data_IF_641434084006
#
_entry.id   IF_641434084006
#
_cell.length_a   1.000
_cell.length_b   1.000
_cell.length_c   1.000
_cell.angle_alpha   90.00
_cell.angle_beta   90.00
_cell.angle_gamma   90.00
#
_symmetry.space_group_name_H-M   'P 1'
#
loop_
_entity.id
_entity.type
_entity.pdbx_description
1 polymer ?
#
# COMPACT_ATOMS: atom_id res chain seq x y z
N UNK A 1 11.03 91.27 -18.71
CA UNK A 1 10.01 91.66 -19.64
C UNK A 1 9.56 90.25 -19.45
N UNK A 2 8.09 90.20 -19.46
CA UNK A 2 6.79 90.19 -19.99
C UNK A 2 6.92 89.37 -21.67
N UNK A 3 6.13 88.25 -21.28
CA UNK A 3 4.71 88.21 -21.63
C UNK A 3 4.58 86.80 -22.95
N UNK A 4 3.61 85.48 -22.88
CA UNK A 4 2.68 85.93 -22.99
C UNK A 4 1.07 86.13 -24.02
N UNK A 5 0.73 84.88 -24.15
CA UNK A 5 -0.62 84.69 -25.37
C UNK A 5 0.13 83.93 -26.81
N UNK A 6 -0.60 83.76 -27.77
CA UNK A 6 -2.14 82.96 -27.14
C UNK A 6 -2.81 82.42 -28.52
N UNK A 7 -3.30 81.72 -28.63
CA UNK A 7 -4.14 80.57 -29.38
C UNK A 7 -4.74 80.16 -29.63
N UNK A 8 -5.96 79.97 -28.78
CA UNK A 8 -7.62 79.74 -28.32
C UNK A 8 -7.99 78.97 -29.68
N UNK A 9 -8.66 78.05 -30.02
CA UNK A 9 -9.53 77.54 -31.18
C UNK A 9 -9.87 75.92 -30.93
N UNK A 10 -11.37 75.88 -30.18
CA UNK A 10 -12.02 75.16 -30.38
C UNK A 10 -13.05 75.41 -31.28
N UNK A 11 -13.98 74.28 -32.10
CA UNK A 11 -14.73 73.83 -32.04
C UNK A 11 -14.92 72.52 -32.57
N UNK A 12 -15.80 71.56 -31.55
CA UNK A 12 -16.73 70.73 -31.70
C UNK A 12 -16.62 69.69 -32.99
N UNK A 13 -16.92 68.40 -32.28
CA UNK A 13 -17.88 67.01 -33.03
C UNK A 13 -17.38 66.83 -34.29
N UNK A 14 -17.87 65.05 -34.15
CA UNK A 14 -18.27 63.88 -34.11
C UNK A 14 -17.68 63.10 -34.81
N UNK A 15 -17.90 61.69 -34.29
CA UNK A 15 -18.41 60.34 -35.16
C UNK A 15 -17.23 59.57 -36.15
N UNK A 16 -16.65 58.71 -35.24
CA UNK A 16 -16.72 57.40 -35.90
C UNK A 16 -16.11 56.14 -35.49
N UNK A 17 -16.31 55.60 -34.30
CA UNK A 17 -16.69 54.04 -33.98
C UNK A 17 -15.16 53.69 -34.81
N UNK A 18 -14.11 52.54 -34.26
CA UNK A 18 -13.90 51.69 -34.34
C UNK A 18 -13.76 51.10 -32.84
N UNK A 19 -13.68 49.89 -32.98
CA UNK A 19 -13.84 49.53 -31.45
C UNK A 19 -12.29 49.09 -31.01
N UNK A 20 -11.87 50.27 -29.63
CA UNK A 20 -10.57 49.61 -28.94
C UNK A 20 -11.31 48.26 -28.53
N UNK A 21 -10.51 47.29 -28.87
CA UNK A 21 -10.35 45.81 -27.84
C UNK A 21 -9.67 46.34 -27.00
N UNK A 22 -9.56 46.65 -25.94
CA UNK A 22 -8.77 46.45 -24.61
C UNK A 22 -8.26 44.67 -24.47
N UNK A 23 -7.46 44.40 -24.81
CA UNK A 23 -7.07 43.36 -24.73
C UNK A 23 -7.14 43.11 -22.80
N UNK A 24 -8.31 42.69 -22.38
CA UNK A 24 -8.30 42.24 -21.56
C UNK A 24 -7.26 40.37 -21.00
N UNK A 25 -5.94 41.19 -20.76
CA UNK A 25 -5.25 39.70 -20.92
C UNK A 25 -5.72 38.98 -19.62
N UNK A 26 -6.46 37.85 -19.50
CA UNK A 26 -6.73 37.06 -18.47
C UNK A 26 -5.52 35.77 -18.17
N UNK A 27 -5.12 36.39 -16.97
CA UNK A 27 -4.19 35.78 -16.29
C UNK A 27 -3.84 34.47 -16.90
N UNK A 28 -2.42 34.13 -17.56
CA UNK A 28 -2.14 32.93 -17.89
C UNK A 28 -2.06 32.19 -17.05
N UNK A 29 -3.19 30.81 -17.20
CA UNK A 29 -3.39 29.52 -16.84
C UNK A 29 -2.67 28.45 -17.14
N UNK A 30 -1.63 28.87 -16.45
CA UNK A 30 0.30 27.80 -16.25
C UNK A 30 -0.52 26.54 -16.95
N UNK A 31 -0.51 26.22 -18.14
CA UNK A 31 -0.91 24.94 -19.06
C UNK A 31 0.34 23.77 -17.94
N UNK A 32 -0.40 23.45 -16.83
CA UNK A 32 0.32 22.16 -16.11
C UNK A 32 0.03 20.86 -16.87
N UNK A 33 0.43 20.65 -18.38
CA UNK A 33 0.54 19.76 -18.97
C UNK A 33 1.83 18.77 -18.86
N UNK A 34 2.00 17.09 -18.24
CA UNK A 34 3.10 16.52 -18.89
C UNK A 34 3.24 16.11 -20.17
N UNK A 35 4.72 16.69 -20.86
CA UNK A 35 4.47 16.58 -22.01
C UNK A 35 5.94 15.24 -22.12
N UNK A 36 5.98 14.19 -22.91
CA UNK A 36 6.58 12.97 -23.37
C UNK A 36 8.42 14.43 -23.99
N UNK A 37 9.12 13.57 -23.31
CA UNK A 37 10.40 14.18 -24.11
C UNK A 37 10.97 14.10 -25.39
N UNK A 38 10.35 12.34 -25.67
CA UNK A 38 10.99 11.97 -27.02
C UNK A 38 9.67 12.79 -27.99
N UNK A 39 8.66 12.39 -28.11
CA UNK A 39 7.53 12.66 -28.96
C UNK A 39 6.65 13.98 -28.61
N UNK A 40 7.05 14.91 -27.60
CA UNK A 40 6.60 16.24 -27.55
C UNK A 40 5.20 15.67 -27.47
N UNK A 41 4.54 15.24 -27.42
CA UNK A 41 2.80 14.77 -26.82
C UNK A 41 2.57 15.05 -25.33
N UNK A 42 1.16 15.54 -25.38
CA UNK A 42 0.87 15.70 -23.78
C UNK A 42 0.57 14.50 -22.91
N UNK A 43 0.99 14.07 -22.06
CA UNK A 43 1.05 12.87 -21.58
C UNK A 43 -0.61 13.04 -21.09
N UNK A 44 -1.80 11.89 -21.10
CA UNK A 44 -2.86 12.15 -20.73
C UNK A 44 -2.43 11.08 -19.46
N UNK A 45 -2.87 11.49 -18.25
CA UNK A 45 -3.10 11.11 -16.64
C UNK A 45 -4.39 10.34 -16.31
N UNK A 46 -5.32 10.82 -16.87
CA UNK A 46 -7.12 11.24 -16.88
C UNK A 46 -7.54 10.51 -15.67
N UNK A 47 -7.22 9.04 -16.04
CA UNK A 47 -8.01 7.65 -15.41
C UNK A 47 -6.65 7.34 -14.67
N UNK A 48 -5.38 7.87 -14.00
CA UNK A 48 -4.31 7.23 -13.17
C UNK A 48 -4.96 7.77 -11.98
N UNK A 49 -4.80 6.56 -10.71
CA UNK A 49 -5.41 7.21 -9.60
C UNK A 49 -3.66 7.22 -8.97
N UNK A 50 -3.25 8.29 -8.52
CA UNK A 50 -2.23 8.51 -7.95
C UNK A 50 -1.35 8.36 -6.82
N UNK A 51 -0.88 7.74 -6.04
CA UNK A 51 -0.87 7.56 -4.85
C UNK A 51 0.40 7.59 -4.26
N UNK A 52 0.46 8.47 -2.85
CA UNK A 52 2.24 8.68 -2.27
C UNK A 52 1.98 7.85 -0.97
N UNK A 53 2.68 7.48 -0.75
CA UNK A 53 2.99 6.60 0.89
C UNK A 53 4.44 7.29 1.49
N UNK A 54 4.04 7.82 2.39
CA UNK A 54 4.80 8.50 3.46
C UNK A 54 4.75 7.70 4.70
N UNK A 55 5.81 7.24 4.96
CA UNK A 55 5.93 6.64 6.81
C UNK A 55 5.95 7.50 7.72
N UNK A 56 5.05 7.42 8.83
CA UNK A 56 4.98 8.94 9.98
C UNK A 56 4.97 7.69 11.00
N UNK A 57 5.91 7.91 11.94
CA UNK A 57 5.68 6.80 13.13
C UNK A 57 5.06 7.49 14.28
N UNK A 58 3.69 6.79 14.40
CA UNK A 58 3.21 6.72 15.81
C UNK A 58 3.21 5.97 16.59
N UNK A 59 3.30 5.90 17.69
CA UNK A 59 2.96 4.70 18.86
C UNK A 59 1.91 4.93 19.40
N UNK A 60 1.05 4.19 19.13
CA UNK A 60 -0.06 4.79 20.10
C UNK A 60 -1.25 3.64 20.32
N UNK A 61 -1.29 2.75 21.20
CA UNK A 61 -2.62 1.83 22.21
C UNK A 61 -4.11 2.50 21.56
N UNK A 62 -5.19 2.03 22.07
CA UNK A 62 -6.08 1.87 21.54
C UNK A 62 -6.98 2.33 22.36
N UNK A 63 -8.00 3.28 22.38
CA UNK A 63 -8.68 3.70 23.65
C UNK A 63 -9.65 4.82 23.04
N UNK A 64 -9.25 5.37 21.99
CA UNK A 64 -10.11 7.29 21.90
C UNK A 64 -9.88 7.59 20.09
N UNK A 65 -10.31 5.71 19.53
CA UNK A 65 -9.98 6.11 17.82
C UNK A 65 -9.85 7.73 16.57
N UNK A 66 -10.87 8.31 16.91
CA UNK A 66 -10.99 9.46 16.98
C UNK A 66 -10.22 10.22 17.03
N UNK A 67 -10.13 10.94 18.56
CA UNK A 67 -9.00 11.51 18.74
C UNK A 67 -7.98 11.34 18.55
N UNK A 68 -7.51 10.04 18.65
CA UNK A 68 -6.09 9.93 18.35
C UNK A 68 -5.73 10.09 16.48
N UNK A 69 -6.88 9.51 15.72
CA UNK A 69 -6.77 9.88 14.74
C UNK A 69 -6.46 11.29 13.90
N UNK A 70 -7.44 12.09 14.36
CA UNK A 70 -7.28 13.55 14.70
C UNK A 70 -6.11 13.62 14.92
N UNK A 71 -5.23 13.37 15.82
CA UNK A 71 -4.05 13.81 16.18
C UNK A 71 -2.88 13.68 15.14
N UNK A 72 -2.64 12.37 14.76
CA UNK A 72 -2.29 11.52 13.97
C UNK A 72 -1.97 12.32 12.75
N UNK A 73 -3.54 12.43 12.20
CA UNK A 73 -3.73 13.86 11.03
C UNK A 73 -3.24 14.90 10.81
N UNK A 74 -2.90 15.66 12.13
CA UNK A 74 -2.46 17.01 12.23
C UNK A 74 -1.53 16.60 12.60
N UNK A 75 0.04 15.89 12.97
CA UNK A 75 1.14 15.45 13.45
C UNK A 75 1.62 15.32 12.12
N UNK A 76 0.99 14.72 10.86
CA UNK A 76 1.51 14.06 9.87
C UNK A 76 1.45 14.80 8.88
N UNK A 77 0.37 15.47 8.84
CA UNK A 77 -0.07 17.23 7.71
C UNK A 77 0.94 17.91 8.37
N UNK A 78 1.46 18.47 9.47
CA UNK A 78 2.52 19.51 9.98
C UNK A 78 3.66 18.81 9.62
N UNK A 79 4.06 17.38 9.36
CA UNK A 79 5.40 17.32 8.75
C UNK A 79 5.46 17.39 7.17
N UNK A 80 4.85 17.03 6.69
CA UNK A 80 4.19 16.93 5.10
C UNK A 80 4.54 18.66 5.12
N UNK A 81 3.75 19.26 5.44
CA UNK A 81 3.97 20.39 4.84
C UNK A 81 5.56 21.36 5.33
N UNK A 82 6.21 20.71 5.78
CA UNK A 82 7.64 20.93 5.85
C UNK A 82 8.85 20.54 5.03
N UNK A 83 8.10 19.20 3.99
CA UNK A 83 8.62 19.11 3.09
C UNK A 83 8.14 18.94 1.84
N UNK A 84 6.95 19.05 1.90
CA UNK A 84 6.62 19.69 0.30
C UNK A 84 5.71 21.14 0.46
N UNK A 85 5.80 21.65 -0.52
CA UNK A 85 4.91 22.69 -1.22
C UNK A 85 3.75 23.15 -0.82
N UNK A 86 3.32 24.45 -0.26
CA UNK A 86 1.57 24.29 -0.06
C UNK A 86 0.90 23.91 -1.59
N UNK A 87 1.52 24.15 -2.62
CA UNK A 87 1.31 24.18 -4.22
C UNK A 87 0.67 22.00 -4.16
N UNK A 88 1.57 22.21 -4.09
CA UNK A 88 1.53 20.22 -4.11
C UNK A 88 0.76 19.49 -3.19
N UNK A 89 0.50 20.08 -1.70
CA UNK A 89 -0.06 19.27 -0.81
C UNK A 89 -1.94 20.06 -1.37
N UNK A 90 -2.03 20.81 -1.95
CA UNK A 90 -3.18 21.37 -2.61
C UNK A 90 -3.64 20.62 -3.91
N UNK A 91 -2.80 19.73 -4.34
CA UNK A 91 -3.20 18.62 -5.06
C UNK A 91 -3.45 17.22 -4.74
N UNK A 92 -3.30 16.81 -3.46
CA UNK A 92 -4.03 15.69 -2.69
C UNK A 92 -5.00 15.76 -2.69
N UNK A 93 -5.96 15.05 -3.15
CA UNK A 93 -7.88 15.20 -2.89
C UNK A 93 -7.92 14.53 -1.57
N UNK A 94 -7.40 13.77 -1.05
CA UNK A 94 -7.35 13.04 -0.10
C UNK A 94 -5.91 12.28 0.45
N UNK A 95 -6.00 12.06 2.28
CA UNK A 95 -5.15 11.98 2.78
C UNK A 95 -5.85 10.84 3.83
N UNK A 96 -5.26 9.42 3.27
CA UNK A 96 -5.08 8.50 4.32
C UNK A 96 -4.84 7.57 5.33
N UNK A 97 -5.29 7.90 6.80
CA UNK A 97 -4.49 7.04 7.85
C UNK A 97 -4.10 5.61 8.10
N UNK A 98 -3.02 5.17 8.00
CA UNK A 98 -3.30 3.70 8.15
C UNK A 98 -3.07 3.69 9.57
N UNK A 99 -3.83 2.73 10.37
CA UNK A 99 -3.71 2.51 11.87
C UNK A 99 -2.54 1.48 12.20
N UNK A 100 -1.76 0.84 12.87
CA UNK A 100 -0.76 -0.58 13.14
C UNK A 100 -2.18 -1.33 12.96
N UNK A 101 -1.83 -2.50 12.71
CA UNK A 101 -2.37 -4.53 12.93
C UNK A 101 -2.26 -4.54 14.15
N UNK A 102 -3.05 -4.69 14.85
CA UNK A 102 -3.11 -5.58 16.37
C UNK A 102 -2.98 -7.00 15.55
N UNK A 103 -2.48 -7.78 16.71
CA UNK A 103 -2.01 -8.80 16.66
C UNK A 103 -3.17 -9.90 15.96
N UNK A 104 -4.44 -9.65 16.92
CA UNK A 104 -5.41 -9.89 16.13
C UNK A 104 -6.17 -9.87 14.73
N UNK A 105 -5.70 -8.66 14.27
CA UNK A 105 -5.86 -8.44 12.96
C UNK A 105 -5.33 -9.32 11.86
N UNK A 106 -3.90 -9.37 12.43
CA UNK A 106 -3.06 -10.14 11.71
C UNK A 106 -3.26 -11.90 11.77
N UNK A 107 -3.85 -11.98 12.79
CA UNK A 107 -4.54 -13.56 12.75
C UNK A 107 -5.72 -14.13 11.50
N UNK A 108 -6.51 -12.76 12.00
CA UNK A 108 -7.22 -12.88 10.64
C UNK A 108 -6.88 -12.74 8.87
N UNK A 109 -5.92 -11.97 9.01
CA UNK A 109 -5.19 -11.84 7.94
C UNK A 109 -4.55 -13.56 7.61
N UNK A 110 -3.95 -13.98 8.41
CA UNK A 110 -3.09 -15.58 8.18
C UNK A 110 -4.51 -16.38 7.89
N UNK A 111 -5.27 -16.38 8.46
CA UNK A 111 -6.56 -17.38 7.93
C UNK A 111 -6.70 -17.08 6.34
N UNK A 112 -7.21 -16.09 6.17
CA UNK A 112 -7.63 -15.72 4.62
C UNK A 112 -6.47 -16.13 4.03
N UNK A 113 -5.44 -15.64 3.73
CA UNK A 113 -4.30 -16.05 2.94
C UNK A 113 -4.07 -17.80 3.59
N UNK A 114 -3.77 -18.46 4.56
CA UNK A 114 -3.97 -19.63 4.35
C UNK A 114 -5.32 -20.84 3.57
N UNK A 115 -6.12 -20.33 3.74
CA UNK A 115 -7.60 -20.50 2.79
C UNK A 115 -7.31 -20.68 1.36
N UNK A 116 -6.70 -19.44 1.26
CA UNK A 116 -6.60 -19.17 -0.35
C UNK A 116 -5.10 -20.44 -0.58
N UNK A 117 -4.26 -20.84 0.03
CA UNK A 117 -3.36 -21.83 0.05
C UNK A 117 -4.01 -23.32 0.29
N UNK A 118 -4.95 -23.56 0.49
CA UNK A 118 -5.65 -24.84 1.24
C UNK A 118 -6.41 -25.13 -0.33
N UNK A 119 -7.34 -24.03 -0.64
CA UNK A 119 -8.06 -24.05 -1.77
C UNK A 119 -7.05 -24.67 -3.20
N UNK A 120 -6.10 -24.13 -3.44
CA UNK A 120 -4.69 -24.51 -4.26
C UNK A 120 -4.32 -25.83 -4.08
N UNK A 121 -4.43 -26.37 -3.20
CA UNK A 121 -3.90 -27.76 -3.04
C UNK A 121 -5.21 -28.80 -3.26
N UNK A 122 -6.26 -28.17 -2.88
CA UNK A 122 -7.56 -28.92 -2.89
C UNK A 122 -7.85 -29.19 -4.22
N UNK A 123 -7.05 -28.46 -5.13
CA UNK A 123 -7.18 -28.65 -6.91
C UNK A 123 -6.32 -29.79 -7.18
N UNK A 124 -5.58 -29.85 -6.52
CA UNK A 124 -4.67 -31.02 -6.72
C UNK A 124 -5.38 -32.23 -6.54
N UNK A 125 -6.18 -32.44 -5.72
CA UNK A 125 -7.06 -33.43 -4.82
C UNK A 125 -6.77 -33.74 -3.32
N UNK A 126 -5.69 -32.80 -3.08
CA UNK A 126 -5.60 -33.01 -1.56
C UNK A 126 -6.04 -32.49 -0.41
N UNK A 127 -6.73 -33.23 0.30
CA UNK A 127 -7.45 -32.26 1.23
C UNK A 127 -5.96 -31.91 2.44
N UNK A 128 -6.15 -30.27 3.25
CA UNK A 128 -5.31 -30.02 3.72
C UNK A 128 -5.95 -28.94 5.09
N UNK A 129 -5.59 -29.66 6.14
CA UNK A 129 -6.26 -29.49 7.61
C UNK A 129 -4.40 -28.61 8.06
N UNK A 130 -5.09 -27.19 8.54
CA UNK A 130 -3.89 -26.33 9.34
C UNK A 130 -4.13 -26.55 11.17
N UNK A 131 -3.34 -27.21 12.30
CA UNK A 131 -3.44 -26.47 13.71
C UNK A 131 -3.67 -25.01 13.98
N UNK A 132 -4.35 -24.73 15.20
CA UNK A 132 -4.03 -23.89 15.59
C UNK A 132 -2.62 -23.10 16.04
N UNK A 133 -2.06 -24.21 16.55
CA UNK A 133 -0.86 -24.13 17.06
C UNK A 133 0.03 -23.60 15.57
N UNK A 134 -0.08 -24.25 14.74
CA UNK A 134 0.76 -23.38 13.27
C UNK A 134 0.33 -22.07 12.87
N UNK A 135 -1.46 -21.98 13.29
CA UNK A 135 -1.47 -20.48 12.75
C UNK A 135 -1.21 -19.60 13.97
N UNK A 136 -0.86 -19.91 15.08
CA UNK A 136 -0.38 -19.39 15.85
C UNK A 136 1.08 -19.05 15.75
N UNK A 137 1.87 -20.02 15.91
CA UNK A 137 3.34 -20.06 14.87
C UNK A 137 3.32 -18.92 14.24
N UNK A 138 2.48 -19.32 13.08
CA UNK A 138 2.95 -18.60 11.63
C UNK A 138 2.80 -17.36 11.85
N UNK A 139 1.48 -16.53 13.06
CA UNK A 139 1.53 -14.98 13.32
C UNK A 139 2.28 -14.38 14.00
N UNK A 140 2.60 -15.36 14.93
CA UNK A 140 4.02 -15.38 15.85
C UNK A 140 5.04 -14.40 14.93
N UNK A 141 5.92 -15.62 14.12
CA UNK A 141 6.65 -15.14 13.36
C UNK A 141 6.66 -14.16 12.14
N UNK A 142 5.45 -13.82 11.72
CA UNK A 142 5.00 -12.90 10.82
C UNK A 142 4.66 -11.75 11.00
N UNK A 143 4.11 -11.49 12.18
CA UNK A 143 3.87 -10.07 12.83
C UNK A 143 5.06 -9.60 13.07
N UNK A 144 4.77 -8.16 12.75
CA UNK A 144 5.73 -7.18 13.11
C UNK A 144 4.72 -5.35 13.61
N UNK A 145 5.12 -5.11 14.79
CA UNK A 145 4.49 -3.98 15.33
C UNK A 145 5.17 -3.00 14.29
N UNK A 146 6.00 -2.70 13.62
CA UNK A 146 6.50 -1.26 12.72
C UNK A 146 5.18 -2.28 10.89
N UNK A 147 5.60 -3.17 10.85
CA UNK A 147 5.18 -3.52 9.46
C UNK A 147 3.79 -4.60 9.23
N UNK A 148 3.49 -4.46 10.23
CA UNK A 148 1.83 -5.46 10.25
C UNK A 148 2.48 -6.63 9.94
N UNK A 149 1.47 -6.95 8.87
CA UNK A 149 1.24 -8.37 8.40
C UNK A 149 2.08 -8.15 7.19
N UNK A 150 3.13 -7.04 6.36
CA UNK A 150 3.68 -7.33 5.23
C UNK A 150 4.92 -8.27 5.53
N UNK A 151 5.23 -8.80 6.65
CA UNK A 151 6.11 -9.96 6.56
C UNK A 151 5.39 -11.36 6.33
N UNK A 152 4.31 -11.22 6.62
CA UNK A 152 3.42 -12.93 6.84
C UNK A 152 3.64 -13.30 5.70
N UNK A 153 3.59 -12.46 4.72
CA UNK A 153 3.36 -13.74 3.05
C UNK A 153 4.62 -14.22 3.04
N UNK A 154 5.87 -13.90 3.38
CA UNK A 154 7.14 -14.21 3.18
C UNK A 154 7.19 -15.47 4.46
N UNK A 155 6.71 -15.17 5.62
CA UNK A 155 6.69 -16.27 6.53
C UNK A 155 5.63 -17.32 6.06
N UNK A 156 4.72 -17.10 5.64
CA UNK A 156 3.48 -18.19 4.81
C UNK A 156 3.99 -18.99 4.07
N UNK A 157 4.53 -18.51 3.38
CA UNK A 157 5.56 -19.27 1.95
C UNK A 157 6.36 -20.15 2.14
N UNK A 158 7.43 -19.33 2.73
CA UNK A 158 8.66 -20.83 3.59
C UNK A 158 8.38 -21.50 4.57
N UNK A 159 6.87 -21.74 5.39
CA UNK A 159 6.24 -22.10 6.61
C UNK A 159 5.48 -23.06 5.71
N UNK A 160 4.48 -22.72 5.05
CA UNK A 160 3.85 -23.93 4.62
C UNK A 160 4.04 -23.95 2.83
N UNK A 161 4.24 -22.97 2.20
CA UNK A 161 4.30 -23.81 0.94
C UNK A 161 5.36 -24.05 0.36
N UNK A 162 6.08 -23.82 0.88
CA UNK A 162 7.56 -24.52 0.19
C UNK A 162 7.79 -26.12 0.96
N UNK A 163 7.69 -26.44 2.13
CA UNK A 163 7.20 -27.62 2.61
C UNK A 163 6.06 -28.30 1.99
N UNK A 164 5.18 -28.00 1.14
CA UNK A 164 3.83 -28.79 0.83
C UNK A 164 4.72 -28.91 -0.52
N UNK A 165 5.56 -28.10 -1.69
CA UNK A 165 5.42 -28.28 -2.29
C UNK A 165 6.72 -29.22 -2.28
N UNK A 166 7.58 -29.34 -1.41
CA UNK A 166 8.77 -30.70 -1.30
C UNK A 166 8.03 -31.57 -0.78
N UNK A 167 7.17 -31.82 0.04
CA UNK A 167 6.46 -33.16 0.44
C UNK A 167 5.56 -33.61 -0.93
N UNK A 168 5.00 -33.25 -1.45
CA UNK A 168 4.43 -33.11 -3.28
C UNK A 168 5.46 -33.68 -4.22
N UNK A 169 7.05 -33.13 -3.82
CA UNK A 169 7.83 -33.61 -4.92
C UNK A 169 8.94 -34.97 -4.41
N UNK A 170 8.67 -35.05 -3.07
CA UNK A 170 9.10 -36.10 -2.69
C UNK A 170 8.30 -37.71 -2.59
N UNK A 171 6.86 -36.85 -2.93
CA UNK A 171 5.73 -38.42 -3.07
C UNK A 171 5.38 -38.78 -2.10
N UNK A 172 5.53 -37.49 -0.49
CA UNK A 172 4.55 -38.15 0.48
C UNK A 172 3.42 -37.36 0.71
N UNK A 173 2.98 -36.33 -0.54
CA UNK A 173 1.70 -35.92 -0.03
C UNK A 173 1.29 -36.34 -2.16
N UNK A 174 0.54 -37.16 -2.47
CA UNK A 174 -0.23 -37.21 -3.49
C UNK A 174 -1.73 -37.04 -3.62
N UNK A 175 -2.54 -37.30 -4.83
CA UNK A 175 -3.69 -36.87 -5.09
C UNK A 175 -4.70 -38.25 -4.11
N UNK A 176 -5.56 -37.49 -3.52
CA UNK A 176 -6.47 -38.54 -3.02
C UNK A 176 -5.99 -38.32 -1.89
N UNK A 177 -4.82 -37.53 -1.21
CA UNK A 177 -4.34 -38.13 0.39
C UNK A 177 -5.22 -36.70 1.17
N UNK A 178 -4.78 -37.21 2.32
CA UNK A 178 -5.34 -36.21 3.47
C UNK A 178 -4.60 -35.72 4.40
N UNK A 179 -3.76 -34.50 4.95
CA UNK A 179 -3.04 -34.22 5.53
C UNK A 179 -2.98 -32.90 6.33
N UNK A 180 -2.42 -33.65 7.43
CA UNK A 180 -2.53 -32.15 9.08
C UNK A 180 -1.00 -31.54 8.90
N UNK A 181 -1.28 -30.42 8.97
CA UNK A 181 -0.05 -29.57 8.79
C UNK A 181 0.16 -28.96 10.29
N UNK A 182 1.13 -28.97 11.34
CA UNK A 182 2.00 -28.73 12.69
C UNK A 182 2.63 -28.26 12.50
N UNK A 183 3.32 -27.78 13.93
CA UNK A 183 4.52 -27.46 14.45
C UNK A 183 4.86 -27.62 15.14
N UNK A 184 6.27 -28.03 15.76
CA UNK A 184 6.53 -29.06 16.79
C UNK A 184 6.98 -27.84 18.04
N UNK A 185 7.40 -28.58 19.08
CA UNK A 185 7.63 -27.54 19.82
C UNK A 185 9.20 -26.64 19.84
N UNK A 186 9.97 -27.11 18.76
CA UNK A 186 11.03 -26.26 18.08
C UNK A 186 11.02 -25.18 17.28
N UNK A 187 9.40 -25.21 16.57
CA UNK A 187 8.86 -24.30 15.51
C UNK A 187 9.60 -24.93 14.38
N UNK A 188 9.47 -26.23 13.86
CA UNK A 188 9.26 -26.97 13.04
C UNK A 188 8.04 -26.99 12.63
N UNK A 189 8.26 -27.14 10.90
CA UNK A 189 6.57 -27.36 10.07
C UNK A 189 6.55 -28.89 10.31
N UNK A 190 5.60 -29.77 10.83
CA UNK A 190 5.36 -31.07 10.62
C UNK A 190 4.03 -31.25 9.06
N UNK A 191 4.22 -32.05 8.60
CA UNK A 191 3.42 -32.79 7.76
C UNK A 191 2.72 -33.93 8.36
N UNK A 192 1.49 -34.35 8.52
CA UNK A 192 0.95 -35.57 8.84
C UNK A 192 0.13 -35.96 8.59
N UNK A 193 -0.48 -37.06 8.26
CA UNK A 193 -1.47 -37.84 7.71
C UNK A 193 -2.78 -38.05 8.62
N UNK A 194 -4.07 -38.48 8.36
CA UNK A 194 -4.78 -38.45 9.20
C UNK A 194 -4.59 -39.62 10.51
N UNK A 195 -3.96 -40.43 10.48
CA UNK A 195 -3.50 -41.14 11.85
C UNK A 195 -2.88 -40.56 11.97
N UNK A 196 -2.41 -39.26 11.97
CA UNK A 196 -0.79 -39.17 12.73
C UNK A 196 0.32 -39.07 12.76
N UNK A 197 0.89 -40.10 12.12
CA UNK A 197 1.54 -40.11 10.97
C UNK A 197 2.82 -39.02 10.82
N UNK A 198 3.63 -39.03 11.10
CA UNK A 198 4.68 -37.59 10.51
C UNK A 198 5.23 -38.12 9.29
N UNK A 199 4.66 -37.40 7.67
CA UNK A 199 4.62 -37.90 6.73
C UNK A 199 6.14 -36.88 6.55
N UNK A 200 6.73 -35.56 6.63
CA UNK A 200 7.80 -34.90 6.84
C UNK A 200 7.96 -33.94 7.85
N UNK A 201 8.80 -33.70 7.99
CA UNK A 201 9.42 -32.64 9.23
C UNK A 201 10.68 -31.90 9.04
N UNK A 202 9.81 -30.31 8.97
CA UNK A 202 10.80 -30.00 8.36
C UNK A 202 12.40 -29.38 9.10
N UNK A 203 13.05 -30.04 9.84
CA UNK A 203 14.25 -30.09 10.45
C UNK A 203 14.75 -30.48 9.71
N UNK A 204 14.42 -31.85 9.36
CA UNK A 204 14.66 -33.24 8.69
C UNK A 204 15.33 -33.15 7.65
N UNK A 205 14.45 -32.08 6.56
CA UNK A 205 14.72 -32.69 5.29
C UNK A 205 15.63 -31.05 4.70
N UNK A 206 16.16 -30.48 5.84
CA UNK A 206 17.33 -29.29 5.64
C UNK A 206 16.59 -27.69 5.06
N UNK A 207 14.97 -27.81 5.25
CA UNK A 207 14.28 -27.01 5.10
C UNK A 207 14.23 -26.32 6.36
N UNK A 208 15.03 -26.00 7.20
CA UNK A 208 15.06 -24.99 8.30
C UNK A 208 14.95 -23.53 7.47
N UNK A 209 14.22 -23.02 8.59
CA UNK A 209 13.78 -21.64 8.31
C UNK A 209 14.62 -20.28 8.69
N UNK A 210 15.71 -21.02 7.65
CA UNK A 210 17.39 -19.94 7.98
C UNK A 210 17.05 -18.92 6.46
N UNK A 211 16.17 -18.09 7.00
CA UNK A 211 16.29 -16.94 5.85
C UNK A 211 15.53 -15.37 6.46
N UNK A 212 15.58 -15.73 8.07
CA UNK A 212 14.87 -14.93 8.65
C UNK A 212 15.96 -14.68 9.81
N UNK A 213 17.31 -13.75 9.48
CA UNK A 213 18.05 -13.35 10.32
C UNK A 213 17.98 -11.94 10.18
#
# INVERSE_FOLDING_TARGET
GRGGRGGTGEPMANASSGPQTQASASPSQGNNQIYDAITGEAVNTGSTEDYITVEAGGSGSSAAADAEYNRIKVAVNNELKRYFKPEFLNRLDDIIVFNQLTKLEVFDIAEIMLNDIIERVAEKEIELQVTLEFKEALVNKGYSPLFGARPLRRVMNSMLEDVLAESILRGYLTAGDAAVVDVNADGHVLVMDQAGAILMDSSRAGLTAAGIS
#
